data_IF_112940415110
#
_entry.id   IF_112940415110
#
_cell.length_a   1.000
_cell.length_b   1.000
_cell.length_c   1.000
_cell.angle_alpha   90.00
_cell.angle_beta   90.00
_cell.angle_gamma   90.00
#
_symmetry.space_group_name_H-M   'P 1'
#
loop_
_entity.id
_entity.type
_entity.pdbx_description
1 polymer ?
#
# COMPACT_ATOMS: atom_id res chain seq x y z
N UNK A 1 -12.57 15.14 -18.71
CA UNK A 1 -12.27 15.08 -17.19
C UNK A 1 -11.06 13.61 -16.65
N UNK A 2 -9.99 13.60 -16.58
CA UNK A 2 -9.57 12.58 -16.37
C UNK A 2 -9.92 12.17 -14.80
N UNK A 3 -11.07 11.27 -14.80
CA UNK A 3 -11.27 10.81 -13.30
C UNK A 3 -10.10 9.96 -12.80
N UNK A 4 -8.87 9.01 -13.20
CA UNK A 4 -7.84 8.75 -12.08
C UNK A 4 -7.21 9.36 -11.48
N UNK A 5 -6.61 10.60 -11.35
CA UNK A 5 -5.96 11.34 -10.22
C UNK A 5 -6.60 11.44 -9.61
N UNK A 6 -8.63 12.17 -9.69
CA UNK A 6 -9.18 12.09 -8.61
C UNK A 6 -9.72 11.22 -7.70
N UNK A 7 -9.44 9.81 -7.84
CA UNK A 7 -9.56 8.43 -7.38
C UNK A 7 -8.58 8.31 -6.67
N UNK A 8 -7.35 8.53 -7.39
CA UNK A 8 -5.76 8.69 -6.42
C UNK A 8 -5.49 9.15 -5.12
N UNK A 9 -6.37 10.97 -4.94
CA UNK A 9 -6.34 11.52 -3.88
C UNK A 9 -6.92 11.05 -3.11
N UNK A 10 -8.69 10.94 -3.38
CA UNK A 10 -9.62 9.99 -2.22
C UNK A 10 -9.04 9.09 -2.03
N UNK A 11 -8.15 7.95 -2.25
CA UNK A 11 -7.76 6.34 -2.01
C UNK A 11 -6.41 7.47 -1.02
N UNK A 12 -5.18 8.13 -1.41
CA UNK A 12 -4.44 8.68 -0.72
C UNK A 12 -4.99 9.31 0.66
N UNK A 13 -5.98 10.39 0.67
CA UNK A 13 -7.13 10.48 1.78
C UNK A 13 -7.77 9.17 2.63
N UNK A 14 -7.73 8.14 2.40
CA UNK A 14 -8.10 7.01 3.13
C UNK A 14 -9.31 6.46 3.12
N UNK A 15 -9.87 6.94 2.01
CA UNK A 15 -11.26 6.78 1.42
C UNK A 15 -11.66 5.50 1.33
N UNK A 16 -12.54 4.82 1.31
CA UNK A 16 -13.40 2.98 0.46
C UNK A 16 -13.54 3.51 0.02
N UNK A 17 -13.19 1.69 -0.55
CA UNK A 17 -13.88 1.96 -2.81
C UNK A 17 -15.26 2.43 -2.95
N UNK A 18 -15.74 2.32 -1.56
CA UNK A 18 -17.52 2.29 -1.81
C UNK A 18 -17.37 4.30 -1.84
N UNK A 19 -16.90 4.89 -0.88
CA UNK A 19 -17.21 6.28 -0.82
C UNK A 19 -16.37 7.15 -2.26
N UNK A 20 -15.13 6.40 -2.54
CA UNK A 20 -14.69 6.63 -4.05
C UNK A 20 -15.87 6.71 -5.23
N UNK A 21 -16.40 5.22 -5.27
CA UNK A 21 -16.92 4.99 -6.11
C UNK A 21 -18.66 5.91 -6.45
N UNK A 22 -18.92 6.28 -5.18
CA UNK A 22 -19.93 7.20 -4.91
C UNK A 22 -19.97 8.96 -5.26
N UNK A 23 -18.40 9.10 -4.66
CA UNK A 23 -18.14 10.17 -4.89
C UNK A 23 -17.96 10.59 -6.48
N UNK A 24 -17.27 9.76 -7.25
CA UNK A 24 -17.01 9.96 -8.43
C UNK A 24 -17.98 10.01 -9.51
N UNK A 25 -18.86 8.78 -9.12
CA UNK A 25 -19.72 8.27 -10.08
C UNK A 25 -19.42 7.10 -11.03
N UNK A 26 -18.17 6.40 -10.31
CA UNK A 26 -17.50 4.84 -10.93
C UNK A 26 -17.95 3.78 -10.72
N UNK A 27 -17.46 2.43 -11.33
CA UNK A 27 -17.98 1.42 -10.98
C UNK A 27 -16.78 1.06 -9.86
N UNK A 28 -17.31 -0.10 -8.53
CA UNK A 28 -16.23 -0.12 -7.41
C UNK A 28 -14.83 -1.42 -7.86
N UNK A 29 -14.77 -1.59 -8.83
CA UNK A 29 -13.94 -1.99 -9.50
C UNK A 29 -12.68 -1.40 -9.92
N UNK A 30 -12.97 0.16 -10.23
CA UNK A 30 -11.83 0.50 -10.45
C UNK A 30 -11.14 1.23 -9.13
N UNK A 31 -11.37 2.21 -8.46
CA UNK A 31 -10.65 2.27 -7.44
C UNK A 31 -10.14 1.29 -6.61
N UNK A 32 -10.75 -0.16 -6.59
CA UNK A 32 -9.90 -1.71 -6.49
C UNK A 32 -9.14 -1.71 -6.57
N UNK A 33 -8.81 -1.53 -8.68
CA UNK A 33 -8.16 -2.03 -9.41
C UNK A 33 -6.77 -0.75 -9.01
N UNK A 34 -6.84 0.68 -9.14
CA UNK A 34 -6.30 1.76 -8.89
C UNK A 34 -5.50 1.42 -7.24
N UNK A 35 -5.95 0.67 -5.93
CA UNK A 35 -5.29 0.48 -4.89
C UNK A 35 -4.19 -0.81 -5.23
N UNK A 36 -4.68 -1.70 -6.42
CA UNK A 36 -3.75 -2.88 -6.61
C UNK A 36 -2.56 -2.18 -7.49
N UNK A 37 -2.88 -1.31 -8.57
CA UNK A 37 -1.67 -0.75 -8.71
C UNK A 37 -0.70 0.17 -8.04
N UNK A 38 -1.19 1.03 -6.98
CA UNK A 38 -0.36 1.78 -5.92
C UNK A 38 0.07 0.81 -5.00
N UNK A 39 -0.20 -0.54 -4.79
CA UNK A 39 0.05 -1.12 -3.83
C UNK A 39 -0.81 -1.34 -2.51
N UNK A 40 -1.94 -0.59 -2.43
CA UNK A 40 -2.63 -0.52 -1.51
C UNK A 40 -3.53 -1.49 -1.04
N UNK A 41 -2.91 -2.37 -1.14
CA UNK A 41 -3.60 -4.21 -0.80
C UNK A 41 -4.75 -4.20 0.44
N UNK A 42 -5.56 -4.74 0.88
CA UNK A 42 -6.53 -4.67 2.11
C UNK A 42 -5.87 -4.62 3.23
N UNK A 43 -6.81 -3.83 3.82
CA UNK A 43 -6.97 -3.82 5.77
C UNK A 43 -6.11 -5.30 6.08
N UNK A 44 -6.40 -6.08 5.85
CA UNK A 44 -6.00 -7.83 6.08
C UNK A 44 -4.54 -8.33 5.76
N UNK A 45 -3.83 -7.44 5.30
CA UNK A 45 -2.29 -7.25 4.60
C UNK A 45 -1.76 -6.10 5.62
N UNK A 46 -2.33 -5.00 5.77
CA UNK A 46 -2.07 -3.61 6.52
C UNK A 46 -0.63 -4.52 7.74
N UNK A 47 -1.25 -4.95 8.58
CA UNK A 47 -0.51 -5.26 9.97
C UNK A 47 0.82 -5.73 9.18
N UNK A 48 0.79 -6.84 9.19
CA UNK A 48 2.06 -7.24 8.47
C UNK A 48 3.12 -6.27 7.61
N UNK A 49 2.65 -5.92 6.83
CA UNK A 49 3.45 -4.30 5.74
C UNK A 49 3.93 -3.07 6.83
N UNK A 50 2.85 -2.95 8.02
CA UNK A 50 3.09 -1.73 9.34
C UNK A 50 3.95 -2.37 9.99
N UNK A 51 4.12 -3.87 10.52
CA UNK A 51 5.44 -4.44 11.28
C UNK A 51 6.69 -4.30 10.65
N UNK A 52 7.05 -4.67 8.75
CA UNK A 52 7.72 -4.44 8.45
C UNK A 52 8.19 -3.51 8.15
N UNK A 53 7.72 -2.36 7.83
CA UNK A 53 7.89 -1.00 7.72
C UNK A 53 8.72 -0.05 9.53
N UNK A 54 7.78 -0.40 10.14
CA UNK A 54 8.49 -0.69 11.69
C UNK A 54 9.74 -0.81 12.31
N UNK A 55 10.01 -2.50 11.19
CA UNK A 55 11.15 -2.91 11.95
C UNK A 55 12.48 -2.67 11.17
N UNK A 56 12.12 -2.02 9.21
CA UNK A 56 12.93 -1.65 8.78
C UNK A 56 13.66 -0.24 9.14
N UNK A 57 12.75 0.77 9.90
CA UNK A 57 13.44 1.96 10.63
C UNK A 57 13.69 1.65 11.74
N UNK A 58 13.67 0.93 12.65
CA UNK A 58 14.29 0.53 13.69
C UNK A 58 15.66 -0.11 13.21
N UNK A 59 15.77 -0.77 11.73
CA UNK A 59 16.96 -1.43 11.73
C UNK A 59 17.41 -0.54 10.04
N UNK A 60 17.73 0.61 9.86
CA UNK A 60 18.06 1.36 8.36
C UNK A 60 19.12 0.18 7.66
N UNK A 61 19.87 -0.88 8.24
CA UNK A 61 20.62 -1.41 7.46
C UNK A 61 20.23 -2.65 7.48
N UNK A 62 18.91 -3.11 8.07
CA UNK A 62 18.75 -4.62 7.33
C UNK A 62 18.50 -4.69 6.21
N UNK A 63 18.37 -6.23 5.80
CA UNK A 63 18.26 -6.58 4.52
C UNK A 63 17.13 -7.52 4.29
N UNK A 64 16.57 -7.28 3.20
CA UNK A 64 15.39 -8.17 3.34
C UNK A 64 14.96 -9.06 3.77
N UNK A 65 15.97 -10.06 3.45
CA UNK A 65 15.68 -11.26 3.78
C UNK A 65 15.85 -11.75 5.27
N UNK A 66 16.67 -10.53 6.33
CA UNK A 66 16.89 -10.69 7.45
C UNK A 66 15.36 -9.83 8.19
N UNK A 67 14.76 -9.32 7.80
CA UNK A 67 13.65 -8.86 7.99
C UNK A 67 12.49 -9.75 7.95
N UNK A 68 12.61 -10.78 7.11
CA UNK A 68 11.52 -11.36 6.64
C UNK A 68 12.14 -13.01 7.46
N UNK A 69 13.10 -12.94 8.45
CA UNK A 69 13.36 -14.33 8.85
C UNK A 69 12.80 -13.55 10.35
N UNK A 70 13.07 -12.24 10.80
CA UNK A 70 12.90 -11.61 11.97
C UNK A 70 11.48 -11.71 12.25
N UNK A 71 10.94 -11.02 11.26
CA UNK A 71 9.17 -11.46 11.39
C UNK A 71 8.30 -12.82 10.79
N UNK A 72 8.85 -13.37 10.40
CA UNK A 72 8.30 -14.79 10.31
C UNK A 72 7.38 -15.10 9.06
N UNK A 73 7.76 -14.19 7.72
CA UNK A 73 7.23 -13.79 6.58
C UNK A 73 8.50 -14.15 5.34
N UNK A 74 7.69 -13.88 4.04
CA UNK A 74 8.48 -14.19 2.62
C UNK A 74 9.36 -13.48 2.72
N UNK A 75 10.69 -13.51 2.06
CA UNK A 75 11.11 -12.48 1.59
C UNK A 75 10.34 -11.45 0.06
N UNK A 76 9.74 -11.65 -0.67
CA UNK A 76 8.36 -11.17 -1.69
C UNK A 76 7.67 -10.18 -0.54
N UNK A 77 7.00 -10.34 0.95
CA UNK A 77 6.05 -9.69 1.06
C UNK A 77 7.23 -8.36 1.65
N UNK A 78 8.34 -8.78 2.33
CA UNK A 78 9.35 -7.82 2.64
C UNK A 78 9.59 -6.14 1.56
N UNK A 79 9.83 -7.14 0.46
CA UNK A 79 10.47 -6.06 -0.71
C UNK A 79 9.25 -5.22 -1.38
N UNK A 80 8.19 -6.42 -1.44
CA UNK A 80 6.69 -5.42 -1.88
C UNK A 80 6.57 -4.31 -0.92
N UNK A 81 6.88 -4.74 0.56
CA UNK A 81 6.40 -3.04 1.84
C UNK A 81 7.18 -2.22 1.40
N UNK A 82 8.84 -2.46 0.94
CA UNK A 82 9.55 -1.83 1.15
C UNK A 82 9.60 -0.92 -0.27
N UNK A 83 9.12 -1.14 -1.37
CA UNK A 83 8.95 -0.44 -2.37
C UNK A 83 7.72 0.13 -2.84
N UNK A 84 6.90 0.16 -1.71
CA UNK A 84 5.37 0.08 -1.51
C UNK A 84 5.74 1.88 -0.78
N UNK A 85 6.34 1.97 0.48
CA UNK A 85 7.03 3.19 1.23
C UNK A 85 7.42 3.82 0.36
N UNK A 86 8.83 3.51 -0.56
CA UNK A 86 9.58 4.14 -1.48
C UNK A 86 8.86 5.07 -2.54
N UNK A 87 7.81 4.79 -3.13
CA UNK A 87 6.50 5.06 -3.85
C UNK A 87 6.14 6.48 -3.59
N UNK A 88 5.93 6.02 -1.79
CA UNK A 88 4.50 6.88 -1.08
C UNK A 88 5.66 8.54 -0.82
N UNK A 89 7.20 7.99 -0.14
CA UNK A 89 7.83 9.16 0.09
C UNK A 89 8.56 10.21 -1.12
N UNK A 90 8.01 9.74 -2.65
CA UNK A 90 8.29 10.34 -3.61
C UNK A 90 7.27 10.85 -4.61
N UNK A 91 5.70 10.72 -3.49
CA UNK A 91 4.65 11.36 -4.23
C UNK A 91 4.30 12.50 -3.12
#
# INVERSE_FOLDING_TARGET
MEIKPEIIELLLAGKTDREIAATVGCSLSYPSMLRLEMGMRSKRQAPMRDAILAYLQANPRATCAAVAKALGTHYETVSRARSWAAKRKSA
#
